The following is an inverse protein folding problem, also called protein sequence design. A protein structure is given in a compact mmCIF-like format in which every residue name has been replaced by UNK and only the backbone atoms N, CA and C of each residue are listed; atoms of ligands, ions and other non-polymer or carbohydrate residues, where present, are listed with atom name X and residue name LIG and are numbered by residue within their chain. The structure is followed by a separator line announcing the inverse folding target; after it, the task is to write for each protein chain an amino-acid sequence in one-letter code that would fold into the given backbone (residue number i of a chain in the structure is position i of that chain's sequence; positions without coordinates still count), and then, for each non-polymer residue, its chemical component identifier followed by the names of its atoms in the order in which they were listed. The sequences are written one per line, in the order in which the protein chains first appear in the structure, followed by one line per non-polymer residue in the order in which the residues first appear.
data_IF_881295027338
#
_entry.id   IF_881295027338
#
_cell.length_a   1.000
_cell.length_b   1.000
_cell.length_c   1.000
_cell.angle_alpha   90.00
_cell.angle_beta   90.00
_cell.angle_gamma   90.00
#
_symmetry.space_group_name_H-M   'P 1'
#
loop_
_entity.id
_entity.type
_entity.pdbx_description
1 polymer ?
#
# COMPACT_ATOMS: atom_id res chain seq x y z
N UNK A 1 -12.09 10.60 -0.82
CA UNK A 1 -12.43 9.14 -0.19
C UNK A 1 -11.46 8.93 0.44
N UNK A 2 -11.08 8.55 1.80
CA UNK A 2 -9.78 8.42 2.37
C UNK A 2 -9.44 6.62 2.40
N UNK A 3 -8.47 6.26 1.95
CA UNK A 3 -8.64 4.64 1.89
C UNK A 3 -6.81 4.27 2.63
N UNK A 4 -6.56 3.51 3.47
CA UNK A 4 -5.57 3.11 4.24
C UNK A 4 -5.15 1.62 3.76
N UNK A 5 -3.74 1.99 3.50
CA UNK A 5 -2.90 0.61 2.55
C UNK A 5 -2.11 0.18 3.63
N UNK A 6 -2.00 -1.07 3.24
CA UNK A 6 -0.94 -1.70 4.63
C UNK A 6 -0.41 -2.72 3.81
N UNK A 7 1.08 -2.72 4.01
CA UNK A 7 1.99 -3.74 3.36
C UNK A 7 2.41 -5.00 4.06
N UNK A 8 2.12 -5.87 3.79
CA UNK A 8 2.65 -7.24 3.98
C UNK A 8 3.75 -7.97 3.82
N UNK A 9 4.92 -8.85 4.71
CA UNK A 9 5.80 -9.38 4.06
C UNK A 9 5.64 -10.68 4.75
N UNK A 10 5.60 -11.65 4.60
CA UNK A 10 5.72 -13.21 4.82
C UNK A 10 4.75 -13.34 5.85
N UNK A 11 3.35 -12.55 6.01
CA UNK A 11 2.42 -12.06 6.50
C UNK A 11 2.33 -11.37 7.89
N UNK A 12 4.04 -10.17 7.65
CA UNK A 12 3.73 -9.56 8.90
C UNK A 12 3.55 -8.42 8.45
N UNK A 13 2.75 -6.96 9.20
CA UNK A 13 2.48 -5.90 8.92
C UNK A 13 3.89 -5.36 8.82
N UNK A 14 4.51 -4.72 7.86
CA UNK A 14 5.68 -3.93 7.77
C UNK A 14 5.79 -2.39 7.35
N UNK A 15 4.06 -1.98 6.83
CA UNK A 15 3.90 -0.78 6.89
C UNK A 15 2.25 -0.39 7.04
N UNK A 16 2.01 0.65 7.36
CA UNK A 16 0.76 1.41 7.64
C UNK A 16 0.48 2.85 7.16
N UNK A 17 0.26 2.76 6.01
CA UNK A 17 0.01 4.48 5.28
C UNK A 17 -1.49 5.11 5.32
N UNK A 18 -2.31 5.92 5.91
CA UNK A 18 -2.91 6.02 5.34
C UNK A 18 -2.18 7.24 4.16
N UNK A 19 -3.58 7.11 3.26
CA UNK A 19 -3.44 7.73 1.93
C UNK A 19 -4.71 8.90 1.78
N UNK A 20 -4.68 9.40 2.08
CA UNK A 20 -5.51 10.56 1.72
C UNK A 20 -5.73 11.70 0.00
N UNK A 21 -6.55 11.95 0.27
CA UNK A 21 -7.19 12.85 -0.40
C UNK A 21 -7.50 12.44 -1.96
N UNK A 22 -8.87 13.34 -2.30
CA UNK A 22 -10.02 13.31 -3.59
C UNK A 22 -9.38 13.17 -4.88
N UNK A 23 -8.12 12.51 -5.27
CA UNK A 23 -7.86 12.39 -7.07
C UNK A 23 -7.46 10.65 -6.90
N UNK A 24 -8.25 10.15 -6.01
CA UNK A 24 -8.54 8.41 -6.34
C UNK A 24 -10.05 8.30 -6.41
N UNK A 25 -9.48 7.34 -8.08
CA UNK A 25 -10.92 6.81 -8.07
C UNK A 25 -11.74 5.76 -7.23
N UNK A 26 -12.73 6.06 -6.59
CA UNK A 26 -13.21 4.82 -5.45
C UNK A 26 -13.10 3.48 -6.14
N UNK A 27 -13.70 3.38 -7.06
CA UNK A 27 -13.37 2.17 -7.97
C UNK A 27 -12.44 1.81 -8.51
N UNK A 28 -11.04 2.22 -8.14
CA UNK A 28 -9.42 2.06 -8.62
C UNK A 28 -8.73 1.83 -7.52
N UNK A 29 -8.52 0.88 -7.22
CA UNK A 29 -7.27 0.46 -5.97
C UNK A 29 -6.17 0.23 -6.87
N UNK A 30 -5.90 0.11 -8.09
CA UNK A 30 -4.87 0.02 -8.46
C UNK A 30 -3.99 1.28 -8.20
N UNK A 31 -4.40 2.48 -8.17
CA UNK A 31 -3.62 3.80 -8.24
C UNK A 31 -2.97 3.79 -6.61
N UNK A 32 -4.31 3.06 -5.76
CA UNK A 32 -3.76 3.32 -4.23
C UNK A 32 -2.50 1.96 -3.90
N UNK A 33 -2.37 0.54 -4.45
CA UNK A 33 -1.19 0.24 -4.82
C UNK A 33 -0.08 0.80 -5.12
N UNK A 34 -0.14 1.55 -5.87
CA UNK A 34 1.09 1.84 -7.14
C UNK A 34 2.16 3.41 -6.27
N UNK A 35 0.80 3.61 -5.50
CA UNK A 35 1.56 5.05 -4.58
C UNK A 35 2.72 4.14 -3.52
N UNK A 36 1.42 2.92 -2.87
CA UNK A 36 2.14 2.22 -1.67
C UNK A 36 3.41 2.14 -1.78
N UNK A 37 3.64 1.26 -3.13
CA UNK A 37 4.70 0.99 -3.70
C UNK A 37 6.45 1.86 -3.84
N UNK A 38 5.16 2.97 -4.23
CA UNK A 38 6.15 4.17 -4.57
C UNK A 38 7.13 4.44 -3.07
N UNK A 39 6.07 4.83 -2.08
CA UNK A 39 6.63 5.16 -0.79
C UNK A 39 7.08 3.92 0.03
N UNK A 40 6.74 2.24 -0.03
CA UNK A 40 6.56 1.51 0.79
C UNK A 40 8.08 0.59 0.54
N UNK A 41 8.55 0.09 -0.71
CA UNK A 41 9.44 -0.08 -1.68
C UNK A 41 10.81 0.10 -1.39
N UNK A 42 11.06 1.26 -1.31
CA UNK A 42 12.39 1.76 -1.33
C UNK A 42 13.17 1.13 0.37
N UNK A 43 12.14 1.21 1.68
CA UNK A 43 12.47 0.59 2.70
C UNK A 43 12.31 -0.79 3.42
N UNK A 44 11.96 -1.86 1.73
CA UNK A 44 12.16 -2.90 1.85
C UNK A 44 13.31 -3.88 0.86
N UNK A 45 13.82 -4.80 1.35
CA UNK A 45 14.94 -5.38 0.32
C UNK A 45 14.62 -5.65 -0.83
N UNK A 46 15.26 -5.84 -1.44
CA UNK A 46 15.03 -6.94 -2.61
C UNK A 46 13.56 -8.31 -2.69
N UNK A 47 14.21 -9.00 -1.40
CA UNK A 47 13.63 -10.19 -1.35
C UNK A 47 11.92 -10.06 -0.45
N UNK A 48 12.25 -8.76 0.57
CA UNK A 48 10.57 -8.45 1.59
C UNK A 48 9.95 -7.77 0.32
N UNK A 49 10.45 -6.86 -1.13
CA UNK A 49 9.70 -6.41 -2.02
C UNK A 49 9.36 -7.62 -2.96
N UNK A 50 9.74 -8.57 -2.83
CA UNK A 50 9.08 -10.13 -4.06
C UNK A 50 8.26 -10.62 -2.96
N UNK A 51 8.41 -10.43 -2.11
CA UNK A 51 7.45 -10.88 -0.88
C UNK A 51 6.03 -10.22 -0.63
N UNK A 52 6.07 -8.95 -0.76
CA UNK A 52 5.47 -7.73 -0.05
C UNK A 52 3.55 -7.79 -1.09
N UNK A 53 2.51 -7.70 0.52
CA UNK A 53 1.70 -8.14 -0.37
C UNK A 53 0.89 -6.50 -0.16
N UNK A 54 0.36 -5.81 -0.56
CA UNK A 54 -0.68 -4.66 -0.03
C UNK A 54 -1.89 -4.92 -0.57
N UNK A 55 -2.83 -4.47 1.08
CA UNK A 55 -4.04 -4.55 1.26
C UNK A 55 -4.40 -2.89 1.41
N UNK A 56 -5.56 -2.92 0.57
CA UNK A 56 -6.28 -1.48 0.72
C UNK A 56 -7.60 -1.27 1.79
N UNK A 57 -7.43 -0.88 2.08
CA UNK A 57 -9.01 -0.65 3.22
C UNK A 57 -9.58 0.72 3.16
N UNK A 58 -10.60 0.98 2.69
CA UNK A 58 -11.79 1.92 2.88
C UNK A 58 -11.97 2.70 4.09
N UNK A 59 -11.55 3.71 4.05
CA UNK A 59 -12.34 4.77 5.54
C UNK A 59 -13.50 5.38 5.56
#
# INVERSE_FOLDING_TARGET
MRKKVTAYVGGLEVANQPLEIGIFDPRDDSAAIEWAKRKIEPYLSDRERAEATYRVEEY
#
